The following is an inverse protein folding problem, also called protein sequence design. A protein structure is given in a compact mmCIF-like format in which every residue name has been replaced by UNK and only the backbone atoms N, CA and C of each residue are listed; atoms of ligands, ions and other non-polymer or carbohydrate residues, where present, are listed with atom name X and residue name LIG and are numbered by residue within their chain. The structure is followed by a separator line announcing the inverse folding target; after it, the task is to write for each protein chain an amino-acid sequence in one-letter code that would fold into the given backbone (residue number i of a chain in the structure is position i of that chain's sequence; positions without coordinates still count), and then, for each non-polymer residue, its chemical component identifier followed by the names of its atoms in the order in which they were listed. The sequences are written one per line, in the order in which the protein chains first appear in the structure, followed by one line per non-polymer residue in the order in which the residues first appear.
data_IF_281600854091
#
_entry.id   IF_281600854091
#
_cell.length_a   1.000
_cell.length_b   1.000
_cell.length_c   1.000
_cell.angle_alpha   90.00
_cell.angle_beta   90.00
_cell.angle_gamma   90.00
#
_symmetry.space_group_name_H-M   'P 1'
#
loop_
_entity.id
_entity.type
_entity.pdbx_description
1 polymer ?
#
# COMPACT_ATOMS: atom_id res chain seq x y z
N UNK A 1 14.03 -1.37 18.74
CA UNK A 1 14.54 -0.44 17.80
C UNK A 1 13.53 -1.33 16.65
N UNK A 2 13.43 -1.01 15.40
CA UNK A 2 12.69 -1.00 14.32
C UNK A 2 13.81 -1.84 13.24
N UNK A 3 13.58 -2.46 12.27
CA UNK A 3 14.43 -2.28 11.02
C UNK A 3 13.41 -2.67 10.17
N UNK A 4 13.53 -1.48 9.03
CA UNK A 4 11.83 -1.90 7.98
C UNK A 4 13.11 -2.28 6.75
N UNK A 5 12.57 -3.50 6.41
CA UNK A 5 13.23 -3.99 4.91
C UNK A 5 11.93 -3.66 4.11
N UNK A 6 12.01 -2.52 3.22
CA UNK A 6 11.00 -2.27 2.25
C UNK A 6 11.67 -3.00 0.52
N UNK A 7 9.96 -3.07 -0.06
CA UNK A 7 10.49 -4.13 -1.08
C UNK A 7 11.56 -5.36 -1.66
N UNK A 8 11.58 -6.03 -0.94
CA UNK A 8 12.11 -7.63 -0.08
C UNK A 8 12.28 -8.17 -1.84
N UNK A 9 11.09 -7.91 -2.68
CA UNK A 9 10.88 -8.75 -3.67
C UNK A 9 11.56 -8.06 -5.11
N UNK A 10 12.34 -6.78 -4.66
CA UNK A 10 13.16 -6.02 -5.73
C UNK A 10 14.60 -6.21 -5.37
N UNK A 11 15.12 -7.15 -4.59
CA UNK A 11 16.29 -7.61 -4.33
C UNK A 11 16.36 -9.30 -6.10
N UNK A 12 17.29 -8.98 -7.00
CA UNK A 12 17.67 -9.89 -7.82
C UNK A 12 17.80 -11.11 -7.63
N UNK A 13 18.83 -11.86 -6.18
CA UNK A 13 18.99 -12.73 -6.00
C UNK A 13 18.30 -13.41 -4.99
N UNK A 14 17.54 -14.53 -5.57
CA UNK A 14 16.38 -15.05 -4.97
C UNK A 14 16.74 -16.03 -3.89
N UNK A 15 18.65 -16.72 -4.07
CA UNK A 15 19.20 -17.19 -2.93
C UNK A 15 19.95 -16.41 -1.84
N UNK A 16 20.05 -15.10 -2.08
CA UNK A 16 20.57 -14.27 -0.92
C UNK A 16 19.57 -13.76 -0.23
N UNK A 17 18.07 -13.21 -0.72
CA UNK A 17 16.66 -13.36 -0.22
C UNK A 17 16.38 -14.32 1.16
N UNK A 18 16.58 -15.59 0.30
CA UNK A 18 16.32 -16.77 1.54
C UNK A 18 17.13 -17.08 2.46
N UNK A 19 18.46 -16.69 1.78
CA UNK A 19 19.65 -16.98 3.26
C UNK A 19 19.25 -15.58 4.04
N UNK A 20 18.88 -14.52 3.65
CA UNK A 20 18.46 -13.20 4.83
C UNK A 20 17.00 -13.30 5.81
N UNK A 21 16.45 -13.87 4.98
CA UNK A 21 15.23 -14.67 5.89
C UNK A 21 16.04 -15.27 6.80
N UNK A 22 16.34 -16.79 6.29
CA UNK A 22 16.64 -17.88 7.21
C UNK A 22 17.74 -16.79 8.47
N UNK A 23 18.56 -16.52 8.22
CA UNK A 23 19.51 -15.93 9.26
C UNK A 23 18.96 -14.82 9.90
N UNK A 24 18.07 -14.13 9.55
CA UNK A 24 16.81 -13.24 10.60
C UNK A 24 16.13 -14.48 11.42
N UNK A 25 15.33 -15.20 10.59
CA UNK A 25 14.61 -15.74 11.78
C UNK A 25 15.13 -17.02 12.79
N UNK A 26 16.04 -17.71 12.21
CA UNK A 26 17.17 -18.38 13.09
C UNK A 26 17.89 -17.72 14.31
N UNK A 27 18.08 -16.68 13.87
CA UNK A 27 18.41 -15.53 14.94
C UNK A 27 17.28 -14.90 16.55
N UNK A 28 16.06 -15.14 15.82
CA UNK A 28 14.88 -14.71 16.55
C UNK A 28 14.21 -16.35 17.34
N UNK A 29 14.78 -17.14 16.68
CA UNK A 29 14.05 -18.68 17.00
C UNK A 29 14.78 -19.32 17.94
N UNK A 30 16.40 -18.93 18.12
CA UNK A 30 17.45 -19.58 18.99
C UNK A 30 17.67 -18.80 20.03
N UNK A 31 17.01 -17.44 19.88
CA UNK A 31 17.19 -16.46 21.18
C UNK A 31 16.29 -17.14 22.81
N UNK A 32 17.32 -16.91 23.32
CA UNK A 32 16.70 -17.49 25.02
C UNK A 32 15.76 -16.71 25.76
N UNK A 33 16.17 -15.17 25.28
CA UNK A 33 15.32 -13.94 25.36
C UNK A 33 15.37 -12.98 24.61
N UNK A 34 13.87 -12.30 24.59
CA UNK A 34 13.40 -11.43 23.28
C UNK A 34 14.56 -10.48 22.80
N UNK A 35 14.91 -10.36 21.68
CA UNK A 35 15.86 -9.62 21.03
C UNK A 35 15.02 -8.30 21.17
N UNK A 36 15.94 -7.19 21.57
CA UNK A 36 15.79 -5.95 21.57
C UNK A 36 15.31 -5.51 19.97
N UNK A 37 14.89 -5.74 19.30
CA UNK A 37 14.61 -5.78 17.94
C UNK A 37 13.79 -5.96 16.92
N UNK A 38 13.12 -5.83 16.28
CA UNK A 38 11.98 -5.63 15.39
C UNK A 38 12.34 -6.11 14.01
N UNK A 39 11.82 -7.10 13.30
CA UNK A 39 11.78 -6.36 11.35
C UNK A 39 10.44 -6.51 11.22
N UNK A 40 10.19 -5.49 10.11
CA UNK A 40 9.02 -5.45 9.35
C UNK A 40 9.60 -5.28 7.97
N UNK A 41 9.03 -6.47 7.11
CA UNK A 41 9.48 -6.96 5.86
C UNK A 41 8.39 -6.09 5.17
N UNK A 42 8.01 -5.90 3.79
CA UNK A 42 7.03 -5.61 2.92
C UNK A 42 7.75 -6.52 1.71
N UNK A 43 6.67 -7.06 0.68
CA UNK A 43 6.91 -7.14 -0.24
C UNK A 43 5.96 -7.66 -1.32
N UNK A 44 6.30 -7.76 -2.37
CA UNK A 44 4.82 -8.23 -3.32
C UNK A 44 4.53 -9.67 -3.10
N UNK A 45 3.55 -10.45 -3.20
CA UNK A 45 3.00 -11.63 -3.65
C UNK A 45 3.87 -12.70 -4.13
N UNK A 46 5.32 -13.13 -4.01
CA UNK A 46 6.33 -13.73 -5.06
C UNK A 46 6.27 -15.19 -3.85
N UNK A 47 6.27 -16.18 -4.65
CA UNK A 47 6.46 -18.12 -4.50
C UNK A 47 7.77 -18.08 -3.25
N UNK A 48 8.53 -17.76 -3.79
CA UNK A 48 10.04 -17.47 -3.15
C UNK A 48 10.19 -17.40 -1.82
N UNK A 49 9.49 -15.98 -1.41
CA UNK A 49 9.84 -15.35 -0.63
C UNK A 49 8.51 -16.06 0.20
N UNK A 50 7.20 -15.94 -0.08
CA UNK A 50 5.84 -16.53 0.49
C UNK A 50 6.38 -18.09 1.35
N UNK A 51 7.27 -19.13 0.52
CA UNK A 51 7.63 -20.61 0.53
C UNK A 51 8.25 -20.71 2.20
N UNK A 52 9.73 -19.13 1.67
CA UNK A 52 10.35 -19.30 3.16
C UNK A 52 9.29 -18.64 4.20
N UNK A 53 8.65 -17.66 4.49
CA UNK A 53 7.66 -17.36 5.40
C UNK A 53 6.81 -18.49 6.27
N UNK A 54 6.98 -19.32 5.19
CA UNK A 54 5.71 -20.59 5.64
C UNK A 54 6.10 -21.65 6.26
N UNK A 55 7.54 -21.61 6.03
CA UNK A 55 8.15 -23.03 6.97
C UNK A 55 8.89 -22.15 8.10
N UNK A 56 9.39 -23.06 9.40
CA UNK A 56 9.81 -23.29 10.44
C UNK A 56 11.34 -22.99 9.57
N UNK A 57 12.51 -21.53 10.51
CA UNK A 57 11.49 -21.44 11.72
C UNK A 57 11.10 -19.68 11.63
N UNK A 58 10.55 -18.92 10.07
CA UNK A 58 10.28 -17.71 9.84
C UNK A 58 8.64 -18.20 10.69
N UNK A 59 8.19 -19.14 9.88
CA UNK A 59 6.56 -19.11 10.03
C UNK A 59 6.41 -18.95 11.88
N UNK A 60 7.45 -19.58 12.72
CA UNK A 60 6.97 -19.31 14.22
C UNK A 60 7.39 -18.25 14.86
N UNK A 61 8.25 -17.49 14.70
CA UNK A 61 8.63 -15.75 15.24
C UNK A 61 7.93 -15.01 14.17
N UNK A 62 7.85 -15.15 13.08
CA UNK A 62 6.95 -13.80 12.10
C UNK A 62 5.51 -13.86 11.87
N UNK A 63 4.86 -12.17 11.94
CA UNK A 63 3.40 -12.36 11.75
C UNK A 63 2.97 -11.82 10.58
N UNK A 64 2.37 -12.32 9.61
CA UNK A 64 2.22 -12.01 8.21
C UNK A 64 1.26 -11.57 8.15
N UNK A 65 0.98 -10.38 7.45
CA UNK A 65 0.34 -9.34 7.10
C UNK A 65 -0.68 -9.61 5.47
N UNK A 66 -1.26 -10.07 5.00
CA UNK A 66 -1.83 -10.03 3.83
C UNK A 66 -2.82 -8.78 3.38
N UNK A 67 -2.33 -8.29 2.58
CA UNK A 67 -2.95 -6.84 2.09
C UNK A 67 -3.66 -6.94 1.10
N UNK A 68 -3.77 -8.02 0.22
CA UNK A 68 -4.26 -8.32 -0.93
C UNK A 68 -5.82 -8.30 -0.85
N UNK A 69 -6.23 -9.35 0.35
CA UNK A 69 -7.80 -9.46 0.77
C UNK A 69 -8.33 -7.78 1.87
N UNK A 70 -7.71 -7.08 2.14
CA UNK A 70 -7.76 -6.17 2.49
C UNK A 70 -8.64 -5.45 1.32
N UNK A 71 -10.03 -4.85 2.03
CA UNK A 71 -10.67 -4.01 1.44
C UNK A 71 -10.32 -2.30 1.45
N UNK A 72 -10.04 -1.48 0.88
CA UNK A 72 -9.59 -0.09 0.55
C UNK A 72 -10.33 0.60 0.14
N UNK A 73 -11.87 0.03 -0.45
CA UNK A 73 -12.39 0.70 -0.84
C UNK A 73 -13.11 1.72 0.20
N UNK A 74 -13.39 1.84 1.35
CA UNK A 74 -13.97 2.81 2.20
C UNK A 74 -12.37 4.07 2.48
N UNK A 75 -11.42 3.53 2.78
CA UNK A 75 -10.31 4.53 3.08
C UNK A 75 -10.12 5.28 1.45
N UNK A 76 -10.77 4.59 0.51
CA UNK A 76 -10.23 5.50 -0.99
C UNK A 76 -11.31 6.30 -1.08
N UNK A 77 -13.04 5.95 -0.66
CA UNK A 77 -13.46 6.69 -0.88
C UNK A 77 -13.37 7.92 0.16
N UNK A 78 -13.16 7.99 1.38
CA UNK A 78 -12.62 9.12 2.28
C UNK A 78 -11.22 9.63 1.34
N UNK A 79 -10.43 9.28 1.27
CA UNK A 79 -9.07 10.13 0.51
C UNK A 79 -9.66 10.93 -0.65
N UNK A 80 -10.78 10.32 -1.76
CA UNK A 80 -11.07 11.01 -2.95
C UNK A 80 -12.13 12.11 -2.53
N UNK A 81 -12.96 11.84 -1.57
CA UNK A 81 -14.38 12.76 -0.75
C UNK A 81 -13.06 14.38 -0.34
N UNK A 82 -12.22 14.00 0.44
CA UNK A 82 -11.19 14.63 0.89
C UNK A 82 -10.61 15.38 -0.07
N UNK A 83 -10.09 14.71 -1.14
CA UNK A 83 -9.11 15.72 -1.94
C UNK A 83 -9.85 16.37 -2.76
N UNK A 84 -11.09 15.69 -3.00
CA UNK A 84 -11.95 16.83 -4.34
C UNK A 84 -12.74 17.83 -3.60
N UNK A 85 -12.63 17.78 -2.39
CA UNK A 85 -13.06 18.67 -1.51
C UNK A 85 -11.98 19.82 -1.47
N UNK A 86 -11.03 19.74 -1.24
CA UNK A 86 -9.65 20.46 -1.64
C UNK A 86 -9.37 21.37 -2.99
N UNK A 87 -9.61 20.56 -3.87
CA UNK A 87 -9.75 21.05 -5.00
C UNK A 87 -10.82 22.20 -5.67
N UNK A 88 -12.14 21.79 -5.15
CA UNK A 88 -13.05 22.44 -5.27
C UNK A 88 -13.09 23.57 -4.60
N UNK A 89 -12.57 23.81 -3.48
CA UNK A 89 -11.91 25.19 -2.72
C UNK A 89 -11.32 25.68 -3.35
N UNK A 90 -9.83 24.93 -3.78
CA UNK A 90 -8.90 26.15 -4.40
C UNK A 90 -9.05 26.29 -5.61
N UNK A 91 -10.11 25.74 -6.94
CA UNK A 91 -10.46 26.11 -8.19
C UNK A 91 -11.94 26.54 -8.10
N UNK A 92 -12.36 26.88 -7.04
CA UNK A 92 -13.83 27.28 -6.89
C UNK A 92 -14.47 28.30 -7.81
N UNK A 93 -13.29 29.33 -8.62
CA UNK A 93 -13.30 30.18 -9.69
C UNK A 93 -13.63 29.56 -10.80
N UNK A 94 -12.67 28.24 -11.34
CA UNK A 94 -13.00 27.83 -12.36
C UNK A 94 -13.50 26.86 -12.44
N UNK A 95 -14.32 26.03 -11.67
CA UNK A 95 -15.12 24.94 -11.51
C UNK A 95 -16.05 25.56 -11.57
N UNK A 96 -16.55 26.84 -10.86
CA UNK A 96 -17.70 27.73 -11.27
C UNK A 96 -18.82 27.24 -10.40
N UNK A 97 -20.24 27.64 -10.54
CA UNK A 97 -21.48 27.49 -9.33
C UNK A 97 -21.50 25.82 -9.57
N UNK A 98 -20.92 24.71 -9.52
CA UNK A 98 -21.48 23.72 -8.86
C UNK A 98 -22.14 23.41 -7.88
N UNK A 99 -22.94 22.73 -7.93
CA UNK A 99 -23.92 22.12 -6.83
C UNK A 99 -22.86 21.35 -5.83
N UNK A 100 -22.79 21.37 -4.89
CA UNK A 100 -21.95 20.57 -3.78
C UNK A 100 -22.91 19.06 -3.41
N UNK A 101 -22.19 18.20 -2.84
CA UNK A 101 -20.39 17.78 -3.00
C UNK A 101 -20.20 18.12 -4.35
N UNK A 102 -18.65 18.36 -4.75
CA UNK A 102 -18.01 17.88 -5.71
C UNK A 102 -17.11 17.09 -5.59
N UNK A 103 -17.43 15.91 -6.39
CA UNK A 103 -17.80 15.57 -7.69
C UNK A 103 -19.06 14.79 -6.73
N UNK A 104 -20.39 14.50 -7.41
CA UNK A 104 -21.31 13.91 -6.92
C UNK A 104 -21.24 12.47 -6.14
N UNK A 105 -22.21 12.07 -5.21
CA UNK A 105 -22.61 10.99 -4.14
C UNK A 105 -21.55 9.98 -5.53
N UNK A 106 -22.88 10.10 -6.65
CA UNK A 106 -22.79 8.73 -7.89
C UNK A 106 -21.34 8.91 -8.68
N UNK A 107 -20.51 9.90 -8.54
CA UNK A 107 -19.23 10.17 -9.61
C UNK A 107 -18.06 9.28 -8.45
N UNK A 108 -18.40 10.29 -7.32
CA UNK A 108 -17.58 9.38 -6.16
C UNK A 108 -17.50 7.93 -6.14
N UNK A 109 -18.66 7.31 -5.89
CA UNK A 109 -18.64 6.01 -5.80
C UNK A 109 -18.18 4.92 -7.15
N UNK A 110 -18.75 5.93 -8.33
CA UNK A 110 -17.94 4.87 -9.27
C UNK A 110 -16.43 5.29 -9.42
N UNK A 111 -15.72 6.31 -9.42
CA UNK A 111 -14.48 6.27 -8.97
C UNK A 111 -13.68 5.57 -7.89
N UNK A 112 -14.01 4.91 -6.88
CA UNK A 112 -13.80 4.04 -5.54
C UNK A 112 -14.05 3.08 -6.82
N UNK A 113 -14.92 2.24 -7.22
CA UNK A 113 -15.07 1.02 -7.90
C UNK A 113 -13.76 1.04 -9.33
N UNK A 114 -13.82 2.15 -9.84
CA UNK A 114 -12.65 2.03 -10.92
C UNK A 114 -10.98 1.91 -10.03
N UNK A 115 -11.26 2.70 -8.45
CA UNK A 115 -10.00 2.11 -8.31
C UNK A 115 -9.25 0.49 -8.27
N UNK A 116 -10.46 -0.21 -7.99
CA UNK A 116 -10.14 -1.27 -7.56
C UNK A 116 -9.38 -1.71 -6.44
N UNK A 117 -9.41 -0.78 -5.48
CA UNK A 117 -8.21 -0.93 -4.09
C UNK A 117 -7.04 -0.44 -4.12
N UNK A 118 -6.21 0.43 -5.16
CA UNK A 118 -5.61 0.87 -5.88
C UNK A 118 -5.73 1.97 -5.25
N UNK A 119 -4.87 2.41 -4.25
CA UNK A 119 -4.67 3.72 -3.90
C UNK A 119 -3.77 4.84 -4.89
N UNK A 120 -2.55 3.45 -5.42
CA UNK A 120 -1.78 4.48 -6.59
C UNK A 120 -2.80 5.23 -7.76
N UNK A 121 -3.51 4.25 -8.24
CA UNK A 121 -4.37 5.03 -9.37
C UNK A 121 -5.87 6.26 -8.64
N UNK A 122 -6.29 5.86 -7.39
CA UNK A 122 -6.85 6.40 -6.98
C UNK A 122 -6.24 8.48 -6.66
N UNK A 123 -4.92 8.28 -6.43
CA UNK A 123 -4.10 9.49 -6.30
C UNK A 123 -3.47 10.21 -7.57
N UNK A 124 -3.44 8.96 -8.87
CA UNK A 124 -2.40 9.71 -9.72
C UNK A 124 -3.70 10.24 -10.43
N UNK A 125 -5.30 9.49 -10.33
CA UNK A 125 -6.37 10.50 -10.69
C UNK A 125 -6.58 11.99 -10.25
N UNK A 126 -7.01 11.42 -8.56
CA UNK A 126 -6.96 13.33 -7.98
C UNK A 126 -6.04 14.26 -8.79
N UNK A 127 -4.41 13.67 -8.88
CA UNK A 127 -3.46 14.64 -9.33
C UNK A 127 -3.68 15.21 -10.69
N UNK A 128 -4.23 14.40 -11.36
CA UNK A 128 -4.53 14.36 -12.76
C UNK A 128 -5.82 15.41 -12.97
N UNK A 129 -6.69 15.48 -11.98
CA UNK A 129 -7.70 16.69 -12.12
C UNK A 129 -7.50 17.90 -11.49
N UNK A 130 -6.33 17.45 -10.52
CA UNK A 130 -5.86 18.65 -9.53
C UNK A 130 -4.80 19.77 -11.05
N UNK A 131 -4.16 18.95 -11.39
CA UNK A 131 -3.07 19.86 -12.17
C UNK A 131 -3.54 20.28 -13.82
N UNK A 132 -4.68 19.86 -14.18
CA UNK A 132 -5.73 19.65 -15.18
C UNK A 132 -5.13 20.36 -16.93
N UNK A 133 -3.36 19.65 -17.07
CA UNK A 133 -2.40 19.85 -17.71
C UNK A 133 -2.04 18.97 -18.52
N UNK A 134 -2.29 17.42 -18.32
CA UNK A 134 -2.19 16.47 -19.39
C UNK A 134 -3.05 15.55 -19.20
N UNK A 135 -3.45 15.85 -20.81
CA UNK A 135 -4.21 14.41 -22.18
C UNK A 135 -3.32 13.24 -21.51
N UNK A 136 -4.04 12.06 -21.56
CA UNK A 136 -3.52 11.18 -21.77
C UNK A 136 -3.13 11.20 -23.15
N UNK A 137 -1.69 10.82 -23.46
CA UNK A 137 -1.33 10.45 -24.48
C UNK A 137 -1.57 9.06 -25.24
#
# INVERSE_FOLDING_TARGET
MVIAVNALDKCDDRQEIAEFIDIVACAFWESQTPLPLRFFFTSRVEEHIQSKFAAPPALDVTYCLNLQEFDADNDIHTFLRSRFASIYQQKRRQIGNISLPWPSQWDLEELVAKSMGSFIFAFTLVNFINDGSDLPH
#
